data_IF_718201435818
#
_entry.id   IF_718201435818
#
_cell.length_a   1.000
_cell.length_b   1.000
_cell.length_c   1.000
_cell.angle_alpha   90.00
_cell.angle_beta   90.00
_cell.angle_gamma   90.00
#
_symmetry.space_group_name_H-M   'P 1'
#
loop_
_entity.id
_entity.type
_entity.pdbx_description
1 polymer ?
#
# COMPACT_ATOMS: atom_id res chain seq x y z
N UNK A 1 9.13 8.07 -23.36
CA UNK A 1 7.86 7.50 -23.67
C UNK A 1 7.31 8.98 -23.09
N UNK A 2 6.23 10.24 -24.12
CA UNK A 2 5.29 10.24 -23.16
C UNK A 2 4.55 9.32 -22.31
N UNK A 3 4.26 9.70 -20.87
CA UNK A 3 3.31 8.84 -19.70
C UNK A 3 2.01 8.83 -20.66
N UNK A 4 1.06 8.04 -20.86
CA UNK A 4 -0.27 7.83 -21.49
C UNK A 4 -1.57 8.18 -20.18
N UNK A 5 -1.26 8.26 -18.96
CA UNK A 5 -2.43 8.47 -18.13
C UNK A 5 -2.29 9.17 -16.82
N UNK A 6 -0.76 9.40 -16.60
CA UNK A 6 -0.15 10.36 -15.74
C UNK A 6 -0.32 11.43 -16.13
N UNK A 7 -0.91 12.38 -15.45
CA UNK A 7 -1.12 13.86 -15.66
C UNK A 7 0.55 14.93 -15.26
N UNK A 8 0.81 15.77 -15.76
CA UNK A 8 2.14 16.47 -15.58
C UNK A 8 1.98 17.06 -14.12
N UNK A 9 0.78 16.96 -13.48
CA UNK A 9 0.71 17.48 -12.14
C UNK A 9 0.89 15.75 -11.01
N UNK A 10 0.70 15.07 -11.73
CA UNK A 10 0.92 13.83 -10.94
C UNK A 10 2.19 13.49 -10.93
N UNK A 11 2.62 13.50 -12.16
CA UNK A 11 4.08 12.81 -12.76
C UNK A 11 5.27 13.73 -11.27
N UNK A 12 5.21 15.63 -11.58
CA UNK A 12 5.63 16.44 -10.68
C UNK A 12 5.30 16.19 -9.13
N UNK A 13 4.14 15.38 -8.64
CA UNK A 13 3.99 15.12 -7.12
C UNK A 13 4.47 13.84 -7.12
N UNK A 14 4.76 13.10 -8.18
CA UNK A 14 5.16 11.92 -7.69
C UNK A 14 7.07 12.00 -7.91
N UNK A 15 7.07 12.59 -8.54
CA UNK A 15 8.74 12.95 -8.17
C UNK A 15 9.13 14.12 -7.32
N UNK A 16 8.52 14.95 -6.72
CA UNK A 16 8.75 15.67 -5.93
C UNK A 16 8.46 15.10 -4.44
N UNK A 17 7.35 14.41 -4.14
CA UNK A 17 7.08 13.80 -2.83
C UNK A 17 7.07 12.18 -2.80
N UNK A 18 7.16 11.58 -4.03
CA UNK A 18 7.66 10.01 -3.63
C UNK A 18 6.36 9.16 -3.35
N UNK A 19 5.03 10.00 -3.80
CA UNK A 19 3.68 9.29 -3.30
C UNK A 19 2.90 9.85 -4.82
N UNK A 20 1.64 8.54 -5.04
CA UNK A 20 0.69 9.58 -5.14
C UNK A 20 -0.68 8.87 -4.92
N UNK A 21 -1.52 9.34 -5.36
CA UNK A 21 -2.90 9.16 -4.42
C UNK A 21 -3.89 9.18 -5.99
N UNK A 22 -4.61 8.41 -5.95
CA UNK A 22 -5.16 7.72 -7.17
C UNK A 22 -6.89 7.71 -6.17
N UNK A 23 -7.81 8.87 -6.63
CA UNK A 23 -9.07 8.54 -5.90
C UNK A 23 -9.85 7.79 -6.54
N UNK A 24 -10.50 7.06 -5.80
CA UNK A 24 -11.92 5.78 -6.69
C UNK A 24 -11.03 5.49 -7.75
N UNK A 25 -9.77 4.21 -6.99
CA UNK A 25 -9.50 3.68 -8.11
C UNK A 25 -10.24 2.20 -8.05
N UNK A 26 -9.96 1.52 -7.18
CA UNK A 26 -10.88 0.51 -6.85
C UNK A 26 -12.53 0.40 -7.49
N UNK A 27 -12.71 -0.69 -8.07
CA UNK A 27 -14.34 -0.78 -8.79
C UNK A 27 -14.75 -1.22 -7.44
N UNK A 28 -16.22 -0.82 -7.66
CA UNK A 28 -17.18 -0.72 -6.55
C UNK A 28 -17.24 -1.94 -6.40
N UNK A 29 -17.32 -2.95 -7.54
CA UNK A 29 -17.84 -4.05 -7.26
C UNK A 29 -16.88 -5.50 -6.50
N UNK A 30 -15.35 -4.50 -6.18
CA UNK A 30 -14.72 -5.58 -5.67
C UNK A 30 -14.32 -4.99 -4.30
N UNK A 31 -14.91 -3.67 -3.82
CA UNK A 31 -15.43 -3.54 -2.43
C UNK A 31 -16.26 -4.01 -2.05
N UNK A 32 -17.36 -4.17 -2.61
CA UNK A 32 -18.54 -5.12 -2.23
C UNK A 32 -18.42 -6.41 -1.82
N UNK A 33 -18.02 -6.88 -3.00
CA UNK A 33 -17.52 -8.61 -2.71
C UNK A 33 -16.93 -8.91 -1.72
N UNK A 34 -15.60 -8.47 -1.70
CA UNK A 34 -14.48 -8.98 -0.83
C UNK A 34 -14.90 -8.31 0.85
N UNK A 35 -15.80 -6.72 0.87
CA UNK A 35 -16.08 -6.39 2.32
C UNK A 35 -17.62 -7.63 2.74
N UNK A 36 -17.93 -7.93 1.94
CA UNK A 36 -19.11 -8.69 2.22
C UNK A 36 -19.32 -9.44 3.19
N UNK A 37 -17.88 -10.57 3.05
CA UNK A 37 -17.60 -11.93 4.06
C UNK A 37 -16.57 -11.32 4.65
N UNK A 38 -15.90 -10.30 5.18
CA UNK A 38 -15.12 -10.15 5.96
C UNK A 38 -15.22 -10.11 7.23
N UNK A 39 -16.79 -9.96 7.79
CA UNK A 39 -16.89 -9.89 9.25
C UNK A 39 -16.71 -11.24 9.63
N UNK A 40 -17.74 -12.15 8.64
CA UNK A 40 -17.92 -13.62 8.89
C UNK A 40 -16.12 -14.39 8.89
N UNK A 41 -15.63 -13.39 8.36
CA UNK A 41 -14.17 -14.35 7.93
C UNK A 41 -13.33 -14.21 9.14
N UNK A 42 -13.67 -12.81 9.91
CA UNK A 42 -12.75 -12.62 11.23
C UNK A 42 -13.37 -13.23 12.69
N UNK A 43 -14.66 -13.58 12.15
CA UNK A 43 -15.42 -13.89 13.65
C UNK A 43 -15.77 -12.74 14.34
N UNK A 44 -15.78 -12.00 13.60
CA UNK A 44 -16.38 -10.23 14.24
C UNK A 44 -17.42 -9.63 14.14
N UNK A 45 -18.24 -9.34 15.04
CA UNK A 45 -20.13 -8.40 14.84
C UNK A 45 -19.03 -7.05 14.51
N UNK A 46 -19.27 -6.79 12.96
CA UNK A 46 -19.04 -4.90 12.70
C UNK A 46 -19.73 -4.03 13.90
N UNK A 47 -21.02 -4.49 14.66
CA UNK A 47 -21.58 -3.91 15.37
C UNK A 47 -21.59 -3.73 16.87
N UNK A 48 -20.33 -4.72 17.39
CA UNK A 48 -19.85 -5.25 19.06
C UNK A 48 -18.51 -5.42 19.07
N UNK A 49 -17.71 -4.22 19.28
CA UNK A 49 -16.62 -4.08 19.79
C UNK A 49 -16.03 -4.91 20.43
N UNK A 50 -16.72 -6.08 21.32
CA UNK A 50 -16.66 -6.80 22.56
C UNK A 50 -15.99 -8.43 22.30
N UNK A 51 -16.55 -8.26 20.15
CA UNK A 51 -15.98 -9.28 19.86
C UNK A 51 -14.84 -9.33 19.16
N UNK A 52 -14.17 -8.00 19.08
CA UNK A 52 -12.68 -7.67 18.65
C UNK A 52 -11.69 -7.78 19.32
N UNK A 53 -10.84 -9.16 19.50
CA UNK A 53 -10.22 -9.70 20.37
C UNK A 53 -8.58 -9.35 19.91
N UNK A 54 -8.73 -8.68 18.46
CA UNK A 54 -6.95 -8.15 18.39
C UNK A 54 -7.16 -6.91 17.65
N UNK A 55 -6.28 -5.59 17.85
CA UNK A 55 -5.51 -4.85 17.35
C UNK A 55 -5.82 -4.50 15.88
N UNK A 56 -5.28 -5.69 15.39
CA UNK A 56 -4.25 -5.84 14.73
C UNK A 56 -4.22 -7.26 13.97
N UNK A 57 -4.86 -6.88 12.44
CA UNK A 57 -4.87 -8.64 11.64
C UNK A 57 -4.27 -8.93 10.46
N UNK A 58 -3.80 -9.76 10.02
CA UNK A 58 -3.00 -10.16 8.53
C UNK A 58 -3.88 -11.51 8.14
N UNK A 59 -4.29 -11.10 7.09
CA UNK A 59 -5.71 -12.13 6.37
C UNK A 59 -4.70 -12.99 5.50
N UNK A 60 -5.05 -14.01 5.04
CA UNK A 60 -4.18 -14.73 4.14
C UNK A 60 -5.28 -14.05 2.62
N UNK A 61 -4.77 -14.61 1.69
CA UNK A 61 -5.93 -14.31 0.49
C UNK A 61 -6.62 -15.36 0.09
N UNK A 62 -7.31 -15.44 0.04
CA UNK A 62 -8.76 -16.16 -0.70
C UNK A 62 -9.12 -16.51 -2.15
N UNK A 63 -9.54 -15.40 -2.61
CA UNK A 63 -9.27 -14.47 -3.28
C UNK A 63 -8.57 -13.65 -4.39
N UNK A 64 -8.11 -13.55 -5.42
CA UNK A 64 -7.36 -12.65 -6.56
C UNK A 64 -7.80 -12.47 -7.71
N UNK A 65 -7.82 -10.74 -8.29
CA UNK A 65 -7.81 -10.62 -9.45
C UNK A 65 -6.61 -9.79 -10.31
N UNK A 66 -6.40 -9.56 -11.49
CA UNK A 66 -5.35 -9.07 -11.83
C UNK A 66 -5.92 -7.30 -12.06
N UNK A 67 -4.63 -6.64 -11.59
CA UNK A 67 -4.67 -5.10 -11.48
C UNK A 67 -4.88 -4.44 -12.23
N UNK A 68 -5.04 -4.35 -13.69
CA UNK A 68 -6.25 -4.18 -14.38
C UNK A 68 -7.68 -4.33 -14.35
N UNK A 69 -8.24 -5.56 -14.30
CA UNK A 69 -9.41 -5.79 -13.79
C UNK A 69 -10.16 -4.83 -12.27
N UNK A 70 -9.07 -4.91 -11.32
CA UNK A 70 -9.13 -4.55 -9.94
C UNK A 70 -9.11 -2.85 -9.92
N UNK A 71 -8.41 -2.31 -10.17
CA UNK A 71 -8.33 -1.02 -10.23
C UNK A 71 -7.46 -0.44 -11.19
N UNK A 72 -8.30 -0.24 -12.63
CA UNK A 72 -7.68 -0.22 -14.07
C UNK A 72 -6.95 1.56 -14.31
N UNK A 73 -7.55 2.84 -13.71
CA UNK A 73 -7.21 3.66 -13.19
C UNK A 73 -5.96 3.92 -12.68
N UNK A 74 -5.53 3.22 -11.25
CA UNK A 74 -4.23 3.23 -10.55
C UNK A 74 -3.32 2.45 -11.32
N UNK A 75 -3.50 1.05 -12.29
CA UNK A 75 -2.67 0.20 -13.01
C UNK A 75 -2.12 0.72 -14.06
N UNK A 76 -2.75 1.80 -15.14
CA UNK A 76 -2.26 1.96 -15.71
C UNK A 76 -1.12 3.97 -15.71
N UNK A 77 -1.42 4.05 -14.41
CA UNK A 77 -0.43 5.01 -13.54
C UNK A 77 0.44 4.34 -13.32
N UNK A 78 0.67 3.39 -12.87
CA UNK A 78 1.25 2.05 -12.31
C UNK A 78 2.26 2.23 -13.50
N UNK A 79 1.64 1.52 -14.00
CA UNK A 79 2.45 1.19 -15.64
C UNK A 79 3.55 2.26 -16.17
N UNK A 80 3.12 3.75 -16.38
CA UNK A 80 3.69 4.92 -16.42
C UNK A 80 4.60 5.03 -15.67
N UNK A 81 4.36 5.48 -14.43
CA UNK A 81 5.79 5.13 -13.17
C UNK A 81 6.56 4.42 -13.36
N UNK A 82 6.53 2.61 -13.81
CA UNK A 82 7.25 1.87 -14.23
C UNK A 82 8.06 1.72 -15.13
N UNK A 83 8.10 2.98 -16.44
CA UNK A 83 8.35 2.99 -17.57
C UNK A 83 7.50 1.76 -18.47
N UNK A 84 6.64 0.97 -18.48
CA UNK A 84 6.04 0.05 -19.19
C UNK A 84 5.50 -0.69 -18.30
N UNK A 85 4.52 -1.87 -19.39
CA UNK A 85 3.99 -2.73 -18.70
C UNK A 85 5.15 -3.88 -18.64
N UNK A 86 6.01 -4.10 -19.70
CA UNK A 86 7.04 -4.88 -19.85
C UNK A 86 8.23 -5.00 -18.47
N UNK A 87 7.88 -4.10 -17.51
CA UNK A 87 8.89 -3.64 -16.71
C UNK A 87 8.35 -4.26 -15.03
N UNK A 88 6.84 -4.92 -15.26
CA UNK A 88 6.14 -5.71 -14.61
C UNK A 88 5.56 -6.86 -14.19
N UNK A 89 6.59 -7.46 -13.35
CA UNK A 89 6.35 -9.08 -13.60
C UNK A 89 4.70 -9.47 -13.57
N UNK A 90 4.72 -10.31 -14.51
CA UNK A 90 3.25 -10.39 -15.62
C UNK A 90 2.39 -11.59 -14.08
N UNK A 91 3.17 -11.95 -13.10
CA UNK A 91 2.69 -12.64 -12.17
C UNK A 91 2.58 -12.72 -11.16
N UNK A 92 3.50 -12.12 -10.51
CA UNK A 92 3.99 -11.83 -9.24
C UNK A 92 3.35 -10.29 -9.05
N UNK A 93 3.20 -9.32 -9.61
CA UNK A 93 3.00 -8.34 -9.54
C UNK A 93 1.55 -7.70 -10.16
N UNK A 94 1.17 -8.33 -10.78
CA UNK A 94 -0.02 -8.32 -11.21
C UNK A 94 -1.26 -9.20 -11.05
N UNK A 95 -1.22 -9.08 -9.32
CA UNK A 95 -2.59 -9.79 -8.92
C UNK A 95 -2.56 -9.69 -7.55
N UNK A 96 -4.05 -8.54 -7.30
CA UNK A 96 -4.40 -8.26 -6.20
C UNK A 96 -6.27 -9.36 -5.71
N UNK A 97 -5.41 -8.81 -4.21
CA UNK A 97 -6.72 -10.04 -3.75
C UNK A 97 -7.22 -9.37 -2.11
N UNK A 98 -8.06 -10.52 -1.76
CA UNK A 98 -8.40 -10.35 -0.20
C UNK A 98 -7.91 -10.35 0.90
N UNK A 99 -6.10 -10.01 0.74
CA UNK A 99 -5.27 -10.24 1.70
C UNK A 99 -5.06 -9.00 2.46
N UNK A 100 -6.08 -8.54 3.00
CA UNK A 100 -6.25 -7.73 4.22
C UNK A 100 -5.91 -7.34 5.35
N UNK A 101 -4.63 -6.42 5.31
CA UNK A 101 -4.12 -6.19 6.53
C UNK A 101 -5.22 -4.74 7.39
N UNK A 102 -5.66 -5.45 8.52
CA UNK A 102 -6.47 -4.79 9.32
C UNK A 102 -6.70 -3.60 10.61
N UNK A 103 -6.57 -2.81 10.67
CA UNK A 103 -6.62 -2.02 11.75
C UNK A 103 -7.45 -1.93 12.49
N UNK A 104 -8.27 -2.44 13.64
CA UNK A 104 -9.53 -2.49 14.42
C UNK A 104 -9.32 -1.43 15.41
N UNK A 105 -8.46 -0.71 15.88
CA UNK A 105 -8.20 0.06 16.60
C UNK A 105 -8.42 -0.60 18.24
N UNK A 106 -7.97 1.01 19.22
CA UNK A 106 -8.11 0.60 20.22
C UNK A 106 -9.30 1.18 21.16
N UNK A 107 -9.65 0.93 22.07
CA UNK A 107 -10.82 2.22 23.38
C UNK A 107 -9.90 3.46 23.44
N UNK A 108 -8.11 3.36 23.90
CA UNK A 108 -7.58 4.42 23.92
C UNK A 108 -7.24 5.34 22.89
N UNK A 109 -7.05 4.85 21.54
CA UNK A 109 -7.17 5.73 20.28
C UNK A 109 -7.70 6.14 20.24
N UNK A 110 -9.02 5.53 19.82
CA UNK A 110 -10.19 5.95 19.09
C UNK A 110 -11.30 7.37 19.84
N UNK A 111 -10.85 7.96 20.99
CA UNK A 111 -11.11 9.20 21.36
C UNK A 111 -9.96 10.25 20.80
N UNK A 112 -9.03 9.48 21.17
CA UNK A 112 -7.48 10.70 20.92
C UNK A 112 -7.94 11.71 19.71
N UNK A 113 -7.84 13.05 19.69
CA UNK A 113 -7.26 13.90 18.57
C UNK A 113 -6.15 14.68 18.36
N UNK A 114 -5.01 13.81 19.20
CA UNK A 114 -4.25 14.07 18.78
C UNK A 114 -3.28 13.52 17.46
N UNK A 115 -2.88 14.97 17.15
CA UNK A 115 -1.85 14.13 15.66
C UNK A 115 -0.30 13.74 16.26
N UNK A 116 -0.10 12.27 15.97
CA UNK A 116 1.13 11.44 15.90
C UNK A 116 2.21 11.99 15.19
N UNK A 117 3.11 12.46 15.46
CA UNK A 117 4.43 11.76 14.87
C UNK A 117 4.58 10.38 14.09
N UNK A 118 4.72 10.58 12.82
CA UNK A 118 4.79 8.98 12.34
C UNK A 118 6.06 7.98 13.09
N UNK A 119 7.12 8.59 13.49
CA UNK A 119 8.25 7.87 13.74
C UNK A 119 8.36 7.85 14.89
N UNK A 120 7.35 8.59 16.15
CA UNK A 120 6.96 8.53 17.08
C UNK A 120 6.33 7.33 17.80
N UNK A 121 5.13 6.33 16.70
CA UNK A 121 4.88 5.14 16.68
C UNK A 121 5.41 4.05 16.54
N UNK A 122 4.89 3.29 17.67
CA UNK A 122 5.62 1.50 18.08
C UNK A 122 5.24 0.70 16.78
N UNK A 123 6.42 0.20 16.37
CA UNK A 123 5.82 -0.18 14.68
C UNK A 123 6.13 0.65 13.56
N UNK A 124 6.79 1.88 13.52
CA UNK A 124 7.28 2.66 12.49
C UNK A 124 8.56 1.86 12.06
N UNK A 125 8.43 2.11 10.33
CA UNK A 125 9.72 1.25 10.01
C UNK A 125 9.45 2.38 8.59
N UNK A 126 10.63 1.67 7.72
CA UNK A 126 10.50 2.00 5.70
C UNK A 126 10.57 0.57 5.62
N UNK A 127 9.45 -0.05 4.84
CA UNK A 127 9.41 -1.16 4.54
C UNK A 127 10.92 -1.82 3.58
N UNK A 128 10.86 -2.82 3.75
CA UNK A 128 12.20 -3.73 3.73
C UNK A 128 13.68 -3.71 3.97
N UNK A 129 13.39 -2.53 5.47
CA UNK A 129 14.54 -2.44 6.28
C UNK A 129 15.13 -4.00 6.67
N UNK A 130 14.18 -5.13 6.97
CA UNK A 130 14.66 -6.15 7.58
C UNK A 130 15.44 -6.88 6.41
N UNK A 131 15.73 -7.05 5.40
CA UNK A 131 16.32 -7.93 4.37
C UNK A 131 17.47 -7.44 3.39
N UNK A 132 18.17 -7.80 2.98
CA UNK A 132 19.49 -6.87 2.16
C UNK A 132 18.40 -6.88 0.71
N UNK A 133 18.92 -5.90 0.46
CA UNK A 133 18.13 -5.34 -0.93
C UNK A 133 18.94 -5.05 -2.14
N UNK A 134 18.79 -5.67 -3.57
CA UNK A 134 20.14 -4.66 -4.01
C UNK A 134 19.04 -3.79 -5.51
N UNK A 135 19.71 -2.80 -6.31
CA UNK A 135 19.22 -1.88 -6.53
C UNK A 135 18.48 -2.38 -7.83
N UNK A 136 18.45 -3.44 -7.85
CA UNK A 136 18.14 -4.50 -9.14
C UNK A 136 16.31 -5.23 -8.56
N UNK A 137 16.72 -5.30 -7.03
CA UNK A 137 15.55 -6.00 -6.19
C UNK A 137 14.27 -5.66 -6.24
N UNK A 138 13.05 -5.90 -6.68
CA UNK A 138 11.77 -5.71 -7.47
C UNK A 138 11.26 -4.74 -6.20
N UNK A 139 11.82 -5.10 -5.01
CA UNK A 139 11.00 -4.52 -3.92
C UNK A 139 11.31 -3.22 -3.76
N UNK A 140 12.37 -2.11 -4.02
CA UNK A 140 13.06 -1.39 -3.69
C UNK A 140 12.12 -0.06 -4.97
N UNK A 141 11.16 -0.50 -5.61
CA UNK A 141 10.50 0.01 -6.78
C UNK A 141 8.77 1.00 -6.20
N UNK A 142 7.93 0.37 -5.88
CA UNK A 142 6.71 0.46 -5.36
C UNK A 142 5.79 -0.02 -4.94
N UNK A 143 5.45 1.00 -4.01
CA UNK A 143 4.60 0.03 -2.62
C UNK A 143 2.93 0.50 -3.04
N UNK A 144 1.94 -0.31 -3.46
CA UNK A 144 0.82 0.11 -3.83
C UNK A 144 -0.09 -0.40 -2.21
N UNK A 145 -0.99 0.74 -1.82
CA UNK A 145 -1.69 0.35 -1.09
C UNK A 145 -2.96 1.03 -1.84
N UNK A 146 -3.82 -0.32 -1.54
CA UNK A 146 -5.22 0.20 -1.61
C UNK A 146 -6.06 -0.08 -0.63
N UNK A 147 -6.88 0.92 -0.05
CA UNK A 147 -7.75 1.67 0.77
C UNK A 147 -9.36 0.76 0.94
N UNK A 148 -9.85 0.37 1.67
CA UNK A 148 -11.38 -0.56 1.45
C UNK A 148 -12.33 0.37 2.17
N UNK A 149 -11.82 0.92 3.11
CA UNK A 149 -12.77 2.18 3.93
C UNK A 149 -12.36 3.20 3.51
N UNK A 150 -12.96 4.25 4.57
CA UNK A 150 -12.14 5.68 4.48
C UNK A 150 -11.24 5.67 5.39
N UNK A 151 -10.05 6.72 5.36
CA UNK A 151 -9.16 6.67 6.54
C UNK A 151 -9.74 7.83 7.05
N UNK A 152 -10.35 8.15 8.37
CA UNK A 152 -10.82 8.73 9.21
C UNK A 152 -9.80 9.14 10.39
N UNK A 153 -9.35 10.60 10.19
CA UNK A 153 -8.24 11.32 11.74
C UNK A 153 -8.73 11.56 13.04
N UNK A 154 -10.08 10.53 12.91
CA UNK A 154 -11.09 10.53 13.94
C UNK A 154 -11.68 9.23 13.54
N UNK A 155 -11.32 8.21 14.03
CA UNK A 155 -11.85 7.06 14.49
C UNK A 155 -13.51 6.79 14.98
N UNK A 156 -14.04 5.98 14.13
CA UNK A 156 -15.24 6.05 14.31
C UNK A 156 -15.75 4.67 15.43
N UNK A 157 -16.40 4.75 16.48
CA UNK A 157 -16.22 3.28 17.02
C UNK A 157 -16.72 2.12 16.57
N UNK A 158 -17.07 2.31 15.07
CA UNK A 158 -17.63 0.92 14.17
C UNK A 158 -16.32 1.26 13.06
N UNK A 159 -14.89 1.38 12.98
CA UNK A 159 -14.38 1.71 12.21
C UNK A 159 -12.89 1.26 12.07
N UNK A 160 -12.96 0.03 11.20
CA UNK A 160 -11.48 -0.79 10.97
C UNK A 160 -11.06 0.09 9.31
N UNK A 161 -9.44 -0.11 9.88
CA UNK A 161 -8.87 0.43 7.80
C UNK A 161 -8.53 -0.88 7.22
N UNK A 162 -8.70 -1.14 6.23
CA UNK A 162 -8.34 -2.07 5.63
C UNK A 162 -7.60 -2.21 4.16
N UNK A 163 -6.15 -2.03 4.31
CA UNK A 163 -4.87 -2.07 3.32
C UNK A 163 -4.83 -3.23 2.48
N UNK A 164 -4.99 -3.08 1.44
CA UNK A 164 -3.78 -4.30 0.64
C UNK A 164 -2.65 -3.59 0.28
N UNK A 165 -1.58 -4.12 0.84
CA UNK A 165 0.04 -3.58 0.22
C UNK A 165 0.14 -4.70 -0.13
N UNK A 166 1.29 -4.76 -1.82
CA UNK A 166 1.80 -4.93 -2.69
C UNK A 166 2.64 -3.98 -3.25
N UNK A 167 3.93 -4.99 -3.37
CA UNK A 167 5.48 -4.56 -3.74
C UNK A 167 5.33 -4.48 -5.58
N UNK A 168 5.86 -3.55 -6.51
CA UNK A 168 5.63 -3.98 -7.99
C UNK A 168 7.07 -3.10 -8.32
N UNK A 169 8.17 -4.19 -8.93
CA UNK A 169 8.57 -4.14 -9.90
C UNK A 169 9.60 -5.48 -10.73
N UNK A 170 10.19 -5.23 -11.49
CA UNK A 170 11.17 -5.55 -11.97
C UNK A 170 12.32 -5.06 -12.80
N UNK A 171 13.38 -4.93 -12.84
CA UNK A 171 14.83 -3.76 -13.87
C UNK A 171 14.38 -3.12 -14.64
N UNK A 172 14.79 -1.90 -14.50
CA UNK A 172 14.45 -0.64 -16.01
C UNK A 172 16.05 -1.87 -16.20
N UNK A 173 16.57 -2.08 -17.31
CA UNK A 173 17.82 -2.14 -18.23
C UNK A 173 17.60 -0.98 -19.21
N UNK A 174 18.43 0.07 -18.69
CA UNK A 174 18.70 1.10 -19.72
C UNK A 174 18.06 2.06 -19.06
N UNK A 175 18.95 3.25 -18.93
CA UNK A 175 18.91 4.88 -19.19
C UNK A 175 18.78 5.91 -18.31
N UNK A 176 19.28 5.98 -17.09
CA UNK A 176 19.06 7.42 -16.31
C UNK A 176 20.77 7.55 -15.85
N UNK A 177 21.79 7.40 -16.79
CA UNK A 177 22.96 7.89 -16.37
C UNK A 177 23.25 9.80 -15.73
N UNK A 178 22.85 9.58 -14.53
CA UNK A 178 22.97 10.79 -14.05
C UNK A 178 23.60 10.29 -12.41
N UNK A 179 25.06 10.60 -11.93
CA UNK A 179 25.22 10.32 -10.88
C UNK A 179 24.57 11.38 -10.14
N UNK A 180 24.09 10.34 -8.80
CA UNK A 180 23.76 11.16 -7.51
C UNK A 180 25.19 11.29 -7.02
N UNK A 181 25.53 13.40 -7.33
CA UNK A 181 26.30 13.33 -6.31
C UNK A 181 25.82 13.78 -5.08
N UNK A 182 25.55 12.10 -4.12
CA UNK A 182 25.29 12.49 -2.45
C UNK A 182 25.93 11.15 -1.80
N UNK A 183 26.19 12.08 -0.56
CA UNK A 183 27.01 11.21 -0.01
C UNK A 183 26.32 10.38 0.49
N UNK A 184 27.15 9.13 0.99
CA UNK A 184 26.64 7.87 1.53
C UNK A 184 25.92 7.65 2.96
N UNK A 185 24.74 7.63 3.15
CA UNK A 185 24.36 7.45 4.64
C UNK A 185 25.02 6.67 5.43
N UNK A 186 25.14 7.07 6.59
CA UNK A 186 26.16 5.90 7.35
C UNK A 186 25.33 4.30 7.72
N UNK A 187 26.08 3.27 7.26
CA UNK A 187 25.54 1.74 7.95
C UNK A 187 24.71 2.22 9.20
N UNK A 188 23.23 1.71 9.27
CA UNK A 188 22.64 1.80 10.74
C UNK A 188 22.92 1.02 11.42
N UNK A 189 24.13 0.87 12.30
CA UNK A 189 24.48 0.05 13.09
C UNK A 189 23.67 -0.68 14.16
N UNK A 190 23.16 -2.01 13.93
CA UNK A 190 22.48 -2.83 14.43
C UNK A 190 23.59 -3.31 15.83
N UNK A 191 23.03 -3.06 17.00
CA UNK A 191 23.92 -3.32 18.06
C UNK A 191 22.79 -4.26 18.91
N UNK A 192 22.89 -5.12 19.19
CA UNK A 192 21.86 -6.71 19.68
C UNK A 192 21.63 -6.33 21.49
#
# INVERSE_FOLDING_TARGET
MPFQSLTPDEEEHFLTKGWLRVPGAIKQEYIDKWMKDLWVRVDYDKHDKTTWHTEYLHLPRHREVTAEEFAPKAWEKIVDICGGEDKIDPVRERYYGDAFIINFGTEEKAPTRESFEPREQKGWHTDDDWYRMFLDSSGNALTVIHVFTDISLRPSPAFATFVNCRLALRRLEGGLSGEPSGKPFPPATTRL
#
